data_IF_660490589353
#
_entry.id   IF_660490589353
#
_cell.length_a   1.000
_cell.length_b   1.000
_cell.length_c   1.000
_cell.angle_alpha   90.00
_cell.angle_beta   90.00
_cell.angle_gamma   90.00
#
_symmetry.space_group_name_H-M   'P 1'
#
loop_
_entity.id
_entity.type
_entity.pdbx_description
1 polymer ?
#
# COMPACT_ATOMS: atom_id res chain seq x y z
N UNK A 1 12.79 -24.83 -13.05
CA UNK A 1 11.74 -23.86 -12.27
C UNK A 1 12.11 -22.36 -11.79
N UNK A 2 11.53 -21.68 -11.89
CA UNK A 2 11.79 -20.03 -11.83
C UNK A 2 11.80 -20.00 -10.25
N UNK A 3 12.43 -19.66 -9.35
CA UNK A 3 12.27 -19.11 -8.09
C UNK A 3 11.35 -17.53 -7.62
N UNK A 4 10.25 -17.70 -6.53
CA UNK A 4 9.72 -16.72 -7.02
C UNK A 4 10.82 -15.04 -6.34
N UNK A 5 12.23 -15.63 -5.89
CA UNK A 5 12.91 -14.18 -5.43
C UNK A 5 13.44 -13.97 -7.44
N UNK A 6 13.54 -14.92 -8.55
CA UNK A 6 14.24 -14.79 -9.84
C UNK A 6 13.03 -13.77 -10.66
N UNK A 7 11.91 -14.19 -10.87
CA UNK A 7 10.66 -13.73 -11.15
C UNK A 7 10.26 -12.08 -10.45
N UNK A 8 10.76 -11.65 -9.28
CA UNK A 8 10.62 -10.62 -8.79
C UNK A 8 12.16 -9.34 -9.21
N UNK A 9 13.27 -10.11 -9.45
CA UNK A 9 14.35 -9.21 -9.80
C UNK A 9 14.11 -9.17 -10.97
N UNK A 10 14.10 -9.75 -11.96
CA UNK A 10 13.78 -9.63 -13.18
C UNK A 10 12.57 -9.28 -14.06
N UNK A 11 11.43 -9.23 -13.32
CA UNK A 11 10.23 -8.37 -13.61
C UNK A 11 10.58 -6.48 -13.77
N UNK A 12 9.92 -5.99 -14.43
CA UNK A 12 9.55 -4.72 -15.27
C UNK A 12 9.70 -3.83 -13.82
N UNK A 13 10.56 -3.12 -13.87
CA UNK A 13 10.43 -1.62 -12.49
C UNK A 13 9.24 -1.12 -12.88
N UNK A 14 8.55 -0.39 -12.05
CA UNK A 14 7.42 0.74 -11.73
C UNK A 14 7.94 1.86 -10.94
N UNK A 15 7.30 2.92 -11.19
CA UNK A 15 7.46 4.16 -10.71
C UNK A 15 6.51 4.57 -9.17
N UNK A 16 6.27 5.02 -8.32
CA UNK A 16 5.55 5.45 -7.83
C UNK A 16 5.55 6.93 -7.46
N UNK A 17 5.12 7.65 -7.69
CA UNK A 17 5.02 9.47 -6.61
C UNK A 17 4.29 9.24 -5.49
N UNK A 18 4.35 9.29 -4.13
CA UNK A 18 4.17 9.39 -3.42
C UNK A 18 3.79 10.68 -2.79
N UNK A 19 2.53 10.47 -1.85
CA UNK A 19 2.82 12.06 -0.94
C UNK A 19 2.28 13.17 -1.90
N UNK A 20 2.49 14.25 -0.91
CA UNK A 20 2.22 15.67 -1.44
C UNK A 20 3.53 15.87 -2.41
N UNK A 21 4.54 15.45 -1.91
CA UNK A 21 5.93 16.22 -2.03
C UNK A 21 5.93 15.26 -3.81
N UNK A 22 5.03 14.03 -3.91
CA UNK A 22 5.50 13.36 -5.18
C UNK A 22 7.07 12.77 -5.19
N UNK A 23 7.32 12.45 -3.88
CA UNK A 23 8.37 11.60 -3.80
C UNK A 23 8.53 10.08 -4.76
N UNK A 24 9.42 10.01 -5.32
CA UNK A 24 9.88 8.89 -5.90
C UNK A 24 10.13 7.28 -5.79
N UNK A 25 9.37 6.33 -5.85
CA UNK A 25 9.96 5.00 -5.15
C UNK A 25 9.87 4.30 -6.53
N UNK A 26 11.29 3.17 -6.86
CA UNK A 26 10.96 2.37 -7.47
C UNK A 26 11.03 0.93 -7.45
N UNK A 27 10.54 0.35 -7.92
CA UNK A 27 10.00 -1.26 -7.31
C UNK A 27 9.70 -2.20 -8.56
N UNK A 28 10.26 -3.63 -8.05
CA UNK A 28 10.28 -4.58 -9.09
C UNK A 28 8.65 -5.14 -9.20
N UNK A 29 7.49 -4.84 -10.29
CA UNK A 29 6.24 -4.81 -10.49
C UNK A 29 5.33 -6.51 -9.84
N UNK A 30 6.69 -7.37 -10.15
CA UNK A 30 5.63 -8.35 -9.36
C UNK A 30 5.70 -8.59 -8.21
N UNK A 31 6.86 -8.09 -7.09
CA UNK A 31 6.20 -7.77 -5.94
C UNK A 31 5.27 -7.53 -5.29
N UNK A 32 4.45 -6.05 -5.45
CA UNK A 32 3.35 -5.44 -5.35
C UNK A 32 2.30 -5.82 -6.20
N UNK A 33 2.24 -6.61 -7.74
CA UNK A 33 1.16 -7.04 -8.06
C UNK A 33 0.65 -8.00 -7.86
N UNK A 34 1.39 -9.09 -6.94
CA UNK A 34 0.34 -10.25 -5.91
C UNK A 34 0.34 -9.75 -5.29
N UNK A 35 0.22 -8.68 -4.21
CA UNK A 35 -0.56 -7.77 -3.12
C UNK A 35 -2.62 -7.95 -3.65
N UNK A 36 -2.44 -7.56 -4.57
CA UNK A 36 -3.65 -7.37 -4.93
C UNK A 36 -4.15 -7.12 -6.45
N UNK A 37 -5.48 -7.64 -7.47
CA UNK A 37 -5.43 -7.50 -8.39
C UNK A 37 -5.55 -5.84 -8.91
N UNK A 38 -5.99 -4.83 -8.24
CA UNK A 38 -5.98 -3.84 -8.61
C UNK A 38 -4.48 -3.23 -8.82
N UNK A 39 -3.35 -3.53 -8.35
CA UNK A 39 -2.04 -3.12 -8.44
C UNK A 39 -1.60 -4.10 -9.33
N UNK A 40 -1.96 -4.96 -9.89
CA UNK A 40 -1.73 -6.11 -10.88
C UNK A 40 -2.08 -5.48 -12.19
N UNK A 41 -3.54 -4.96 -12.15
CA UNK A 41 -3.77 -3.98 -12.96
C UNK A 41 -2.86 -2.41 -13.66
N UNK A 42 -2.83 -1.87 -12.13
CA UNK A 42 -1.70 -0.63 -12.35
C UNK A 42 -0.53 -0.76 -12.92
N UNK A 43 -0.21 -2.15 -12.70
CA UNK A 43 1.55 -2.41 -13.21
C UNK A 43 1.64 -3.16 -14.17
N UNK A 44 0.65 -3.83 -14.33
CA UNK A 44 0.74 -5.06 -16.04
C UNK A 44 -0.40 -5.09 -16.71
N UNK A 45 -1.51 -4.33 -16.24
CA UNK A 45 -2.75 -3.78 -17.27
C UNK A 45 -2.60 -3.13 -18.82
N UNK A 46 -3.89 -3.17 -19.16
CA UNK A 46 -3.91 -1.76 -20.38
C UNK A 46 -4.22 -0.36 -19.76
N UNK A 47 -3.98 0.35 -18.73
CA UNK A 47 -4.02 1.32 -18.31
C UNK A 47 -2.54 2.30 -18.66
N UNK A 48 -3.00 3.66 -18.43
CA UNK A 48 -1.80 4.69 -18.72
C UNK A 48 -0.18 4.36 -17.99
N UNK A 49 -0.64 3.98 -17.05
CA UNK A 49 0.33 4.04 -15.53
C UNK A 49 1.26 2.96 -16.25
N UNK A 50 0.42 1.73 -16.52
CA UNK A 50 1.43 0.31 -16.86
C UNK A 50 2.08 0.62 -18.39
N UNK A 51 1.39 1.14 -18.98
CA UNK A 51 2.79 1.69 -20.34
C UNK A 51 3.35 2.78 -20.41
N UNK A 52 3.39 3.83 -18.88
CA UNK A 52 4.21 4.97 -18.82
C UNK A 52 5.31 4.46 -17.85
N UNK A 53 4.76 3.10 -17.02
CA UNK A 53 5.16 2.40 -15.79
C UNK A 53 5.82 3.25 -14.43
N UNK A 54 4.53 4.41 -14.51
CA UNK A 54 4.92 5.66 -13.16
C UNK A 54 3.35 5.72 -12.83
N UNK A 55 3.12 6.03 -12.07
CA UNK A 55 1.72 6.46 -11.14
C UNK A 55 2.19 7.37 -10.94
N UNK A 56 1.36 8.80 -10.26
CA UNK A 56 0.61 9.68 -9.39
C UNK A 56 -0.30 8.61 -7.88
N UNK A 57 0.60 8.29 -7.03
CA UNK A 57 -0.31 7.95 -5.54
C UNK A 57 -0.05 9.18 -4.72
N UNK A 58 -0.59 10.36 -4.99
CA UNK A 58 -0.05 11.78 -4.08
C UNK A 58 -1.17 11.29 -2.32
N UNK A 59 -2.14 10.75 -2.85
CA UNK A 59 -2.91 10.19 -1.66
C UNK A 59 -2.67 9.49 -0.38
N UNK A 60 -1.55 8.49 -0.90
CA UNK A 60 -0.88 7.51 -0.03
C UNK A 60 0.26 8.32 0.57
N UNK A 61 0.51 8.10 2.26
CA UNK A 61 0.95 8.70 2.93
C UNK A 61 2.59 7.33 2.49
N UNK A 62 3.81 7.99 2.49
CA UNK A 62 5.43 7.53 1.96
C UNK A 62 5.33 6.15 3.17
N UNK A 63 5.14 6.50 4.66
CA UNK A 63 5.76 5.24 6.10
C UNK A 63 5.02 4.46 5.31
N UNK A 64 3.18 4.69 4.86
CA UNK A 64 2.43 3.43 4.96
C UNK A 64 3.05 2.57 3.50
N UNK A 65 3.21 3.88 2.41
CA UNK A 65 4.01 2.98 1.20
C UNK A 65 5.12 2.19 1.22
N UNK A 66 5.95 2.63 2.25
CA UNK A 66 7.63 1.65 2.79
C UNK A 66 7.06 0.11 3.20
N UNK A 67 6.20 0.44 4.13
CA UNK A 67 5.68 -0.98 5.11
C UNK A 67 4.92 -1.61 3.54
N UNK A 68 3.73 -0.83 2.75
CA UNK A 68 3.81 -1.72 1.95
C UNK A 68 4.71 -2.88 1.19
N UNK A 69 6.30 -2.24 1.24
CA UNK A 69 6.81 -2.80 0.30
C UNK A 69 7.54 -3.49 1.01
N UNK A 70 7.89 -3.37 1.99
CA UNK A 70 8.72 -4.47 3.30
C UNK A 70 7.71 -5.56 3.25
N UNK A 71 6.32 -5.50 3.16
CA UNK A 71 5.61 -6.57 3.28
C UNK A 71 5.47 -7.25 1.35
N UNK A 72 6.11 -6.50 0.71
CA UNK A 72 5.86 -7.03 -0.98
C UNK A 72 6.95 -7.83 -1.08
N UNK A 73 8.20 -7.69 -0.28
CA UNK A 73 9.52 -8.18 -0.54
C UNK A 73 9.93 -9.09 0.37
N UNK A 74 9.27 -9.26 2.03
CA UNK A 74 9.66 -10.27 2.69
C UNK A 74 8.61 -10.92 3.58
N UNK A 75 7.27 -10.64 2.91
CA UNK A 75 6.51 -11.06 3.58
C UNK A 75 6.45 -10.39 5.24
N UNK A 76 6.84 -9.92 5.60
CA UNK A 76 6.72 -8.90 6.98
C UNK A 76 7.23 -7.58 7.04
N UNK A 77 6.62 -6.76 7.78
CA UNK A 77 7.17 -5.35 8.13
C UNK A 77 7.00 -4.42 9.30
N UNK A 78 7.75 -3.52 9.07
CA UNK A 78 8.34 -2.91 10.73
C UNK A 78 6.87 -2.08 11.21
N UNK A 79 6.32 -2.80 12.26
CA UNK A 79 4.64 -1.15 12.44
C UNK A 79 5.40 -0.05 13.03
N UNK A 80 4.61 0.71 12.78
CA UNK A 80 4.40 2.01 13.57
C UNK A 80 4.72 2.09 14.99
N UNK A 81 5.63 3.12 15.12
CA UNK A 81 6.00 3.28 16.69
C UNK A 81 4.82 3.81 17.20
N UNK A 82 4.32 3.48 18.73
CA UNK A 82 2.97 4.50 19.05
C UNK A 82 2.85 5.50 19.55
N UNK A 83 4.32 6.45 18.97
CA UNK A 83 4.54 7.92 18.84
C UNK A 83 3.77 8.13 17.46
N UNK A 84 4.08 7.66 15.94
CA UNK A 84 4.06 7.50 14.87
C UNK A 84 2.27 7.66 15.14
N UNK A 85 1.42 6.59 15.34
CA UNK A 85 0.37 6.52 15.35
C UNK A 85 -0.72 7.41 16.30
N UNK A 86 -0.53 8.40 16.87
CA UNK A 86 -0.96 9.65 17.72
C UNK A 86 -0.91 10.06 16.82
N UNK A 87 -0.75 10.43 15.64
CA UNK A 87 -0.47 11.91 14.79
C UNK A 87 -1.63 11.59 13.63
N UNK A 88 -2.54 10.25 13.52
CA UNK A 88 -4.12 10.04 12.83
C UNK A 88 -4.90 10.74 13.52
N UNK A 89 -5.97 11.70 13.06
CA UNK A 89 -6.83 12.18 13.24
C UNK A 89 -7.72 11.36 13.59
N UNK A 90 -7.54 10.99 14.87
CA UNK A 90 -9.46 9.98 15.84
C UNK A 90 -10.22 11.29 15.43
N UNK A 91 -11.30 11.25 13.95
CA UNK A 91 -12.51 11.80 14.10
C UNK A 91 -13.05 10.64 15.04
N UNK A 92 -13.48 10.77 16.34
CA UNK A 92 -14.24 10.43 17.42
C UNK A 92 -15.99 10.73 17.22
N UNK A 93 -15.81 9.93 15.86
CA UNK A 93 -17.39 10.54 15.79
C UNK A 93 -18.06 8.96 15.26
N UNK A 94 -18.44 8.19 16.03
CA UNK A 94 -19.60 7.13 16.05
C UNK A 94 -19.70 6.12 17.15
N UNK A 95 -18.80 5.94 18.08
CA UNK A 95 -18.74 4.57 19.19
C UNK A 95 -19.85 5.18 20.26
N UNK A 96 -20.99 5.92 19.99
CA UNK A 96 -22.22 6.20 20.81
C UNK A 96 -23.41 5.68 20.02
N UNK A 97 -23.94 4.54 19.61
CA UNK A 97 -24.87 4.04 19.16
C UNK A 97 -24.83 1.97 19.03
N UNK A 98 -24.28 2.01 20.48
CA UNK A 98 -24.84 0.52 20.62
C UNK A 98 -25.21 -0.13 21.89
N UNK A 99 -25.24 0.63 23.04
CA UNK A 99 -25.12 0.49 24.55
C UNK A 99 -26.76 0.63 25.01
N UNK A 100 -27.45 1.23 24.26
CA UNK A 100 -28.81 1.65 24.67
C UNK A 100 -30.09 0.70 23.91
N UNK A 101 -29.79 -0.72 24.43
CA UNK A 101 -30.89 -1.24 23.68
C UNK A 101 -31.08 -3.06 24.69
N UNK A 102 -30.65 -3.23 25.98
CA UNK A 102 -30.57 -4.30 26.52
C UNK A 102 -31.20 -4.26 28.04
N UNK A 103 -32.45 -3.51 28.11
CA UNK A 103 -33.23 -3.85 29.71
C UNK A 103 -34.85 -3.80 29.40
N UNK A 104 -35.41 -4.71 28.41
CA UNK A 104 -36.54 -4.72 29.07
C UNK A 104 -36.84 -6.05 29.24
N UNK A 105 -37.21 -6.38 30.87
CA UNK A 105 -38.04 -6.93 31.15
C UNK A 105 -38.83 -6.27 32.75
#
# INVERSE_FOLDING_TARGET
MEGAFESCITSPLFTFQIGLEKREFTVHSYALANLSPSLDRLMNGAVIEAKTRRVDWSDADEDTFVRMCEYAYLHDYTPPSPHQMADWPVDLEDTKSVHAKIKKK
#
